data_IF_171904576393
#
_entry.id   IF_171904576393
#
_cell.length_a   1.000
_cell.length_b   1.000
_cell.length_c   1.000
_cell.angle_alpha   90.00
_cell.angle_beta   90.00
_cell.angle_gamma   90.00
#
_symmetry.space_group_name_H-M   'P 1'
#
loop_
_entity.id
_entity.type
_entity.pdbx_description
1 polymer ?
#
# COMPACT_ATOMS: atom_id res chain seq x y z
N UNK A 1 -7.63 -9.04 -9.73
CA UNK A 1 -8.17 -9.83 -8.29
C UNK A 1 -8.98 -9.30 -7.93
N UNK A 2 -10.25 -9.99 -6.94
CA UNK A 2 -11.30 -8.92 -6.57
C UNK A 2 -10.84 -9.08 -5.04
N UNK A 3 -11.51 -8.08 -4.43
CA UNK A 3 -11.43 -7.84 -3.48
C UNK A 3 -11.53 -9.05 -2.11
N UNK A 4 -12.25 -9.85 -2.61
CA UNK A 4 -12.73 -11.53 -1.58
C UNK A 4 -11.37 -11.76 -1.80
N UNK A 5 -11.01 -12.09 -3.27
CA UNK A 5 -9.46 -13.16 -3.13
C UNK A 5 -8.28 -12.16 -1.95
N UNK A 6 -8.41 -10.69 -2.19
CA UNK A 6 -7.40 -10.49 -2.07
C UNK A 6 -7.57 -10.26 -0.05
N UNK A 7 -8.67 -10.26 0.66
CA UNK A 7 -8.94 -10.69 1.45
C UNK A 7 -8.69 -12.02 2.58
N UNK A 8 -8.60 -13.09 1.64
CA UNK A 8 -8.60 -14.31 1.85
C UNK A 8 -6.92 -14.64 1.85
N UNK A 9 -6.09 -13.87 0.91
CA UNK A 9 -4.54 -13.95 0.41
C UNK A 9 -4.23 -13.12 1.68
N UNK A 10 -4.58 -12.37 1.99
CA UNK A 10 -3.91 -11.19 3.13
C UNK A 10 -4.12 -11.20 4.44
N UNK A 11 -5.54 -11.33 4.87
CA UNK A 11 -6.18 -11.65 5.65
C UNK A 11 -6.34 -10.19 6.45
N UNK A 12 -6.95 -9.48 5.72
CA UNK A 12 -7.07 -8.25 5.96
C UNK A 12 -8.94 -7.95 6.06
N UNK A 13 -9.00 -7.48 6.52
CA UNK A 13 -10.82 -7.08 6.71
C UNK A 13 -11.16 -6.15 4.96
N UNK A 14 -12.14 -6.45 4.39
CA UNK A 14 -12.47 -5.15 3.43
C UNK A 14 -12.16 -3.90 3.89
N UNK A 15 -12.64 -3.45 5.06
CA UNK A 15 -13.00 -2.25 5.83
C UNK A 15 -11.40 -1.64 5.58
N UNK A 16 -10.03 -2.67 6.25
CA UNK A 16 -8.90 -2.19 6.10
C UNK A 16 -7.95 -2.27 4.74
N UNK A 17 -8.87 -3.03 3.58
CA UNK A 17 -8.09 -2.44 2.36
C UNK A 17 -8.37 -1.44 1.66
N UNK A 18 -9.69 -0.97 2.13
CA UNK A 18 -10.42 0.13 1.37
C UNK A 18 -10.16 1.08 1.88
N UNK A 19 -9.97 1.42 3.26
CA UNK A 19 -8.45 2.10 3.94
C UNK A 19 -7.34 2.91 3.49
N UNK A 20 -7.11 1.56 3.67
CA UNK A 20 -5.63 1.83 2.81
C UNK A 20 -5.54 2.34 1.43
N UNK A 21 -6.08 2.06 0.53
CA UNK A 21 -6.78 2.90 -0.33
C UNK A 21 -6.67 3.88 -0.75
N UNK A 22 -7.40 4.21 0.34
CA UNK A 22 -7.88 5.81 0.63
C UNK A 22 -6.63 6.83 0.68
N UNK A 23 -6.03 5.49 1.69
CA UNK A 23 -5.09 6.52 2.39
C UNK A 23 -3.58 6.70 1.25
N UNK A 24 -3.97 6.12 -0.05
CA UNK A 24 -3.38 6.29 -1.22
C UNK A 24 -1.74 5.29 -1.44
N UNK A 25 -2.33 3.97 -0.34
CA UNK A 25 -1.02 3.42 -0.38
C UNK A 25 -1.14 1.97 -0.91
N UNK A 26 -2.29 1.91 -1.61
CA UNK A 26 -2.46 1.18 -2.83
C UNK A 26 -3.39 1.78 -3.99
N UNK A 27 -3.27 1.54 -5.22
CA UNK A 27 -4.54 2.22 -6.63
C UNK A 27 -4.72 1.06 -7.14
N UNK A 28 -5.45 0.16 -6.91
CA UNK A 28 -6.46 -1.01 -7.89
C UNK A 28 -6.63 -0.32 -8.87
N UNK A 29 -6.45 -0.81 -10.25
CA UNK A 29 -7.11 -0.48 -11.19
C UNK A 29 -8.75 -0.91 -11.36
N UNK A 30 -9.47 0.13 -11.99
CA UNK A 30 -11.08 -0.13 -11.84
C UNK A 30 -11.40 -0.34 -13.67
N UNK A 31 -12.15 -1.42 -13.44
CA UNK A 31 -12.84 -2.51 -14.57
C UNK A 31 -13.68 -1.23 -15.20
N UNK A 32 -14.56 -1.58 -16.38
CA UNK A 32 -15.34 -1.06 -16.80
C UNK A 32 -16.96 -0.50 -16.29
N UNK A 33 -16.92 -1.69 -15.42
CA UNK A 33 -18.02 -1.88 -14.37
C UNK A 33 -17.76 -1.16 -13.01
N UNK A 34 -16.44 -0.64 -12.89
CA UNK A 34 -16.61 -0.09 -11.80
C UNK A 34 -15.65 -0.73 -11.09
N UNK A 35 -15.28 -2.34 -10.86
CA UNK A 35 -14.91 -3.02 -10.42
C UNK A 35 -13.90 -2.80 -9.82
N UNK A 36 -13.09 -3.05 -8.69
CA UNK A 36 -11.63 -2.84 -8.48
C UNK A 36 -10.77 -4.15 -8.84
N UNK A 37 -9.89 -3.77 -9.43
CA UNK A 37 -9.02 -5.37 -9.92
C UNK A 37 -7.71 -5.12 -8.88
N UNK A 38 -7.50 -5.76 -7.88
CA UNK A 38 -5.82 -5.82 -7.74
C UNK A 38 -5.05 -6.37 -8.41
N UNK A 39 -3.68 -5.58 -8.70
CA UNK A 39 -2.56 -6.38 -9.13
C UNK A 39 -1.94 -7.24 -7.71
N UNK A 40 -1.66 -7.74 -8.77
CA UNK A 40 -0.37 -8.54 -7.20
C UNK A 40 0.57 -7.88 -7.06
N UNK A 41 0.83 -6.93 -7.80
CA UNK A 41 1.72 -5.34 -7.18
C UNK A 41 0.79 -4.80 -5.60
N UNK A 42 -0.60 -4.92 -6.10
CA UNK A 42 -0.77 -4.33 -4.98
C UNK A 42 -1.01 -5.26 -3.86
N UNK A 43 -0.84 -6.93 -3.81
CA UNK A 43 -1.62 -7.74 -2.89
C UNK A 43 -0.01 -7.92 -1.70
N UNK A 44 1.21 -7.68 -2.79
CA UNK A 44 2.22 -7.40 -1.80
C UNK A 44 2.33 -6.47 -0.85
N UNK A 45 1.96 -5.19 -1.51
CA UNK A 45 2.33 -4.18 -0.77
C UNK A 45 1.30 -4.09 0.51
N UNK A 46 -0.11 -4.89 0.39
CA UNK A 46 -0.88 -4.79 1.02
C UNK A 46 -0.34 -6.29 2.62
N UNK A 47 0.49 -6.73 2.17
CA UNK A 47 1.01 -7.72 2.76
C UNK A 47 2.29 -7.56 3.36
N UNK A 48 2.60 -6.21 2.99
CA UNK A 48 3.77 -5.56 3.42
C UNK A 48 3.22 -4.78 4.61
N UNK A 49 1.78 -3.91 4.72
CA UNK A 49 1.38 -3.04 5.11
C UNK A 49 0.90 -3.99 6.44
N UNK A 50 0.52 -5.04 5.91
CA UNK A 50 -0.34 -5.95 7.23
C UNK A 50 1.24 -6.00 8.40
N UNK A 51 2.27 -6.55 7.34
CA UNK A 51 3.48 -6.98 8.34
C UNK A 51 3.95 -5.44 9.27
N UNK A 52 3.77 -4.43 8.82
CA UNK A 52 4.37 -3.12 9.42
C UNK A 52 3.22 -2.90 10.58
N UNK A 53 2.12 -3.11 9.88
CA UNK A 53 1.19 -2.40 11.15
C UNK A 53 1.27 -3.48 12.26
N UNK A 54 2.13 -4.67 12.22
CA UNK A 54 1.58 -5.64 13.36
C UNK A 54 2.89 -5.14 14.10
N UNK A 55 3.68 -4.73 13.49
CA UNK A 55 5.33 -4.37 14.39
C UNK A 55 4.91 -2.74 14.59
N UNK A 56 3.43 -2.48 15.01
CA UNK A 56 3.27 -0.82 15.18
C UNK A 56 3.78 0.06 15.14
N UNK A 57 4.29 0.07 13.35
CA UNK A 57 4.75 1.11 12.47
C UNK A 57 3.36 1.80 12.17
N UNK A 58 2.95 3.23 12.43
CA UNK A 58 2.31 4.23 11.91
C UNK A 58 1.90 4.28 10.44
N UNK A 59 0.39 4.63 10.23
CA UNK A 59 0.05 4.30 8.75
C UNK A 59 1.18 5.38 8.00
N UNK A 60 1.42 6.63 8.61
CA UNK A 60 2.52 7.57 7.94
C UNK A 60 3.60 7.87 7.64
N UNK A 61 3.85 6.84 8.49
CA UNK A 61 5.45 6.17 8.21
C UNK A 61 5.30 5.36 7.39
N UNK A 62 5.05 4.41 7.03
CA UNK A 62 4.52 3.35 6.03
C UNK A 62 4.36 4.32 4.87
N UNK A 63 3.62 5.50 4.59
CA UNK A 63 3.81 6.40 3.46
C UNK A 63 4.80 6.73 2.65
N UNK A 64 5.41 7.48 4.10
CA UNK A 64 6.82 7.59 4.30
C UNK A 64 7.72 7.16 3.20
N UNK A 65 7.67 6.09 3.55
CA UNK A 65 8.64 5.04 3.20
C UNK A 65 8.07 4.57 1.64
N UNK A 66 6.64 3.76 2.02
CA UNK A 66 6.07 4.12 -0.30
C UNK A 66 6.81 5.55 -0.89
N UNK A 67 6.43 6.62 -0.46
CA UNK A 67 7.32 7.69 -1.34
C UNK A 67 8.25 7.84 -1.24
N UNK A 68 9.54 7.49 -0.67
CA UNK A 68 10.68 7.16 -0.70
C UNK A 68 11.11 6.77 -1.92
N UNK A 69 9.89 5.28 -1.77
CA UNK A 69 10.53 4.33 -2.76
C UNK A 69 9.77 4.66 -4.01
N UNK A 70 9.10 5.42 -4.28
CA UNK A 70 8.36 5.83 -5.87
C UNK A 70 9.49 7.10 -6.26
N UNK A 71 9.92 7.68 -5.23
CA UNK A 71 10.48 8.83 -5.78
C UNK A 71 12.25 8.57 -5.53
N UNK A 72 12.74 7.94 -6.05
CA UNK A 72 14.16 7.84 -5.94
C UNK A 72 15.27 8.81 -5.98
N UNK A 73 14.67 9.38 -7.00
CA UNK A 73 15.83 11.05 -6.59
C UNK A 73 15.97 11.62 -5.66
N UNK A 74 14.76 11.63 -4.64
CA UNK A 74 14.13 12.39 -3.19
C UNK A 74 15.41 12.10 -2.42
N UNK A 75 15.95 10.86 -2.29
CA UNK A 75 16.35 10.48 -1.08
C UNK A 75 18.17 10.18 -1.64
N UNK A 76 18.60 10.51 -2.99
CA UNK A 76 19.95 10.95 -3.26
C UNK A 76 20.26 12.31 -2.12
N UNK A 77 19.58 12.95 -2.12
CA UNK A 77 20.21 14.10 -1.12
C UNK A 77 18.98 13.83 0.06
N UNK A 78 19.39 13.78 0.30
CA UNK A 78 19.03 13.82 1.11
C UNK A 78 19.18 13.73 1.53
N UNK A 79 19.40 13.38 1.77
CA UNK A 79 19.75 13.20 2.32
C UNK A 79 19.94 13.55 3.00
N UNK A 80 20.01 13.77 2.83
CA UNK A 80 20.23 14.42 2.63
C UNK A 80 19.99 14.25 3.28
N UNK A 81 20.49 14.38 4.00
CA UNK A 81 20.23 15.26 3.68
C UNK A 81 19.57 14.90 4.48
N UNK A 82 19.71 14.93 4.42
CA UNK A 82 19.79 14.91 4.09
C UNK A 82 19.51 15.13 4.35
N UNK A 83 20.17 15.21 5.12
CA UNK A 83 19.39 14.84 5.39
C UNK A 83 19.66 14.84 5.86
#
# INVERSE_FOLDING_TARGET
MHIKDVEQRTGLSRANIRYYEQEGLVHPARRKNGYRDYSPDDLETLLRIRLLRRLDVPIEEIRSMQAGKLSPVSYTHLRAHET
#
